data_IF_084568003953
#
_entry.id   IF_084568003953
#
_cell.length_a   1.000
_cell.length_b   1.000
_cell.length_c   1.000
_cell.angle_alpha   90.00
_cell.angle_beta   90.00
_cell.angle_gamma   90.00
#
_symmetry.space_group_name_H-M   'P 1'
#
loop_
_entity.id
_entity.type
_entity.pdbx_description
1 polymer ?
#
# COMPACT_ATOMS: atom_id res chain seq x y z
N UNK A 1 9.60 27.87 14.19
CA UNK A 1 9.01 27.12 12.91
C UNK A 1 8.96 28.69 11.75
N UNK A 2 9.39 28.35 10.64
CA UNK A 2 9.79 29.38 9.70
C UNK A 2 8.80 28.80 8.83
N UNK A 3 8.18 30.63 8.21
CA UNK A 3 7.22 30.55 7.25
C UNK A 3 7.14 29.43 6.19
N UNK A 4 8.00 29.25 5.76
CA UNK A 4 8.47 28.00 4.70
C UNK A 4 7.73 26.97 5.46
N UNK A 5 7.99 26.29 6.34
CA UNK A 5 7.85 25.24 7.17
C UNK A 5 6.50 25.10 7.88
N UNK A 6 5.50 26.57 8.21
CA UNK A 6 4.35 26.21 8.59
C UNK A 6 3.62 25.83 6.98
N UNK A 7 4.19 26.81 6.17
CA UNK A 7 3.36 26.73 4.53
C UNK A 7 3.41 24.95 4.15
N UNK A 8 4.54 24.56 4.47
CA UNK A 8 4.43 22.93 4.08
C UNK A 8 3.65 22.32 5.27
N UNK A 9 3.46 22.43 6.39
CA UNK A 9 2.83 21.57 7.62
C UNK A 9 1.58 22.36 6.46
N UNK A 10 0.99 22.84 6.24
CA UNK A 10 -0.56 22.99 5.69
C UNK A 10 -0.43 22.22 4.60
N UNK A 11 0.46 22.84 3.82
CA UNK A 11 0.22 21.73 2.83
C UNK A 11 0.31 20.68 2.80
N UNK A 12 0.73 19.82 3.76
CA UNK A 12 0.90 18.35 3.81
C UNK A 12 -0.62 17.78 4.58
N UNK A 13 -1.32 18.60 5.33
CA UNK A 13 -2.56 18.04 5.98
C UNK A 13 -3.56 18.40 5.49
N UNK A 14 -3.88 19.49 4.56
CA UNK A 14 -4.59 19.53 3.14
C UNK A 14 -4.29 18.40 2.49
N UNK A 15 -3.22 18.12 1.88
CA UNK A 15 -3.25 16.79 0.53
C UNK A 15 -3.80 15.64 1.38
N UNK A 16 -3.37 15.40 2.63
CA UNK A 16 -3.54 13.75 3.37
C UNK A 16 -5.04 13.80 3.69
N UNK A 17 -6.19 14.85 3.94
CA UNK A 17 -7.48 15.07 3.99
C UNK A 17 -7.80 14.62 1.98
N UNK A 18 -7.34 15.02 1.15
CA UNK A 18 -7.82 14.34 -0.29
C UNK A 18 -7.16 13.06 -0.04
N UNK A 19 -6.27 12.70 -0.22
CA UNK A 19 -5.37 11.42 -0.08
C UNK A 19 -6.43 10.40 0.63
N UNK A 20 -6.87 10.62 1.91
CA UNK A 20 -8.38 10.38 2.28
C UNK A 20 -9.11 9.58 1.56
N UNK A 21 -9.71 10.43 0.87
CA UNK A 21 -10.93 10.63 -0.23
C UNK A 21 -10.54 9.81 -0.95
N UNK A 22 -9.29 9.19 -1.92
CA UNK A 22 -8.89 9.02 -2.78
C UNK A 22 -9.70 7.31 -3.02
N UNK A 23 -9.43 7.20 -4.31
CA UNK A 23 -9.79 5.47 -4.04
C UNK A 23 -8.34 4.57 -3.72
N UNK A 24 -8.93 3.38 -4.16
CA UNK A 24 -8.15 2.27 -3.47
C UNK A 24 -6.60 2.29 -4.81
N UNK A 25 -8.14 2.46 -6.23
CA UNK A 25 -6.61 2.65 -6.94
C UNK A 25 -5.60 3.53 -7.55
N UNK A 26 -5.94 4.55 -7.04
CA UNK A 26 -5.72 5.82 -6.79
C UNK A 26 -4.42 5.79 -5.59
N UNK A 27 -4.72 5.49 -5.08
CA UNK A 27 -3.36 5.35 -4.02
C UNK A 27 -2.36 3.86 -3.46
N UNK A 28 -2.60 3.08 -4.84
CA UNK A 28 -2.18 2.20 -4.86
C UNK A 28 -0.61 2.35 -5.32
N UNK A 29 0.31 1.20 -4.81
CA UNK A 29 2.12 1.31 -5.19
C UNK A 29 1.82 0.24 -6.65
N UNK A 30 2.32 1.19 -7.54
CA UNK A 30 2.43 0.07 -8.77
C UNK A 30 4.10 -0.55 -8.74
N UNK A 31 4.17 -1.83 -9.18
CA UNK A 31 5.25 -2.91 -9.09
C UNK A 31 4.95 -3.69 -10.08
N UNK A 32 6.00 -4.45 -10.77
CA UNK A 32 6.19 -5.42 -11.16
C UNK A 32 6.60 -7.16 -10.90
N UNK A 33 5.61 -7.82 -10.64
CA UNK A 33 5.44 -9.14 -10.07
C UNK A 33 6.24 -10.43 -10.80
N UNK A 34 7.25 -9.98 -10.15
CA UNK A 34 8.99 -11.06 -10.91
C UNK A 34 9.01 -12.31 -9.82
N UNK A 35 8.82 -13.58 -10.38
CA UNK A 35 9.25 -14.88 -9.59
C UNK A 35 7.96 -15.13 -8.32
N UNK A 36 6.92 -14.68 -8.83
CA UNK A 36 5.74 -15.26 -8.23
C UNK A 36 5.51 -16.51 -7.64
N UNK A 37 6.49 -17.63 -8.71
CA UNK A 37 6.49 -19.03 -8.66
C UNK A 37 7.65 -19.48 -7.36
N UNK A 38 8.42 -18.62 -7.13
CA UNK A 38 10.03 -18.77 -6.51
C UNK A 38 9.04 -18.36 -4.86
N UNK A 39 7.82 -17.87 -4.81
CA UNK A 39 7.70 -17.38 -3.56
C UNK A 39 6.39 -18.46 -3.05
N UNK A 40 5.73 -19.27 -3.89
CA UNK A 40 4.19 -19.47 -3.55
C UNK A 40 5.01 -21.03 -2.45
N UNK A 41 4.05 -21.03 -1.78
CA UNK A 41 3.79 -22.04 -0.83
C UNK A 41 2.45 -22.84 -0.63
N UNK A 42 2.37 -24.19 -0.92
CA UNK A 42 1.52 -24.69 -0.95
C UNK A 42 0.70 -24.49 0.53
N UNK A 43 1.37 -24.74 1.50
CA UNK A 43 0.87 -24.71 3.04
C UNK A 43 0.66 -23.69 3.71
N UNK A 44 1.13 -22.36 3.02
CA UNK A 44 1.27 -20.91 4.07
C UNK A 44 0.55 -20.08 2.64
N UNK A 45 0.44 -19.71 1.34
CA UNK A 45 0.07 -19.70 0.31
C UNK A 45 1.59 -18.74 -0.82
N UNK A 46 2.16 -18.75 0.79
CA UNK A 46 3.51 -17.62 0.36
C UNK A 46 4.69 -17.99 1.45
N UNK A 47 6.23 -17.97 1.35
CA UNK A 47 6.88 -18.60 1.82
C UNK A 47 7.62 -17.17 2.67
N UNK A 48 8.64 -17.43 3.74
CA UNK A 48 8.99 -16.46 4.73
C UNK A 48 10.01 -15.62 3.72
N UNK A 49 9.89 -14.37 3.65
CA UNK A 49 11.04 -13.43 3.06
C UNK A 49 10.26 -12.73 1.79
N UNK A 50 9.20 -13.31 1.36
CA UNK A 50 8.79 -12.92 0.03
C UNK A 50 8.13 -11.36 -0.21
N UNK A 51 8.78 -10.95 -0.92
CA UNK A 51 8.49 -8.74 -0.94
C UNK A 51 6.90 -8.75 -1.18
N UNK A 52 6.92 -8.04 -0.80
CA UNK A 52 5.35 -7.31 0.05
C UNK A 52 4.48 -7.28 -1.13
N UNK A 53 4.81 -6.98 -2.29
CA UNK A 53 4.24 -7.02 -3.80
C UNK A 53 3.86 -8.18 -4.26
N UNK A 54 4.36 -9.11 -4.12
CA UNK A 54 4.61 -10.70 -4.44
C UNK A 54 3.69 -11.66 -3.18
N UNK A 55 3.87 -11.08 -2.27
CA UNK A 55 2.81 -11.75 -0.76
C UNK A 55 1.28 -11.16 -1.25
N UNK A 56 1.13 -10.12 -1.41
CA UNK A 56 0.06 -9.64 -1.62
C UNK A 56 -0.58 -10.17 -3.48
N UNK A 57 0.46 -10.54 -4.27
CA UNK A 57 -0.19 -10.95 -5.66
C UNK A 57 -0.75 -12.43 -5.23
N UNK A 58 0.55 -13.36 -4.15
CA UNK A 58 0.02 -14.65 -4.33
C UNK A 58 -1.44 -14.48 -3.10
N UNK A 59 -1.65 -13.73 -2.07
CA UNK A 59 -3.04 -14.02 -1.41
C UNK A 59 -4.54 -13.73 -2.77
N UNK A 60 -4.05 -12.44 -3.47
CA UNK A 60 -4.96 -12.40 -4.57
C UNK A 60 -5.28 -13.43 -5.02
N UNK A 61 -4.41 -14.37 -5.70
CA UNK A 61 -4.78 -15.65 -6.65
C UNK A 61 -5.54 -16.58 -5.46
N UNK A 62 -5.08 -16.64 -4.41
CA UNK A 62 -5.71 -17.40 -3.51
C UNK A 62 -6.66 -17.22 -3.18
N UNK A 63 -7.11 -16.19 -2.87
CA UNK A 63 -8.84 -15.53 -2.91
C UNK A 63 -9.51 -15.63 -3.89
N UNK A 64 -8.89 -15.25 -5.06
CA UNK A 64 -9.66 -15.56 -6.13
C UNK A 64 -10.13 -16.93 -6.14
N UNK A 65 -9.41 -18.07 -6.39
CA UNK A 65 -9.68 -19.30 -6.22
C UNK A 65 -10.57 -19.83 -4.98
N UNK A 66 -10.59 -18.99 -3.79
CA UNK A 66 -11.16 -18.93 -2.93
C UNK A 66 -12.74 -18.90 -2.94
N UNK A 67 -13.16 -17.61 -3.87
CA UNK A 67 -14.08 -17.02 -4.13
C UNK A 67 -14.71 -17.74 -5.28
N UNK A 68 -14.36 -18.80 -5.97
CA UNK A 68 -14.00 -19.17 -7.27
C UNK A 68 -14.57 -18.17 -8.30
N UNK A 69 -13.26 -16.81 -8.05
CA UNK A 69 -13.55 -15.60 -9.17
C UNK A 69 -12.83 -15.38 -10.31
N UNK A 70 -12.07 -16.74 -10.65
CA UNK A 70 -11.03 -16.98 -11.58
C UNK A 70 -11.44 -16.96 -12.65
N UNK A 71 -13.07 -16.66 -12.88
CA UNK A 71 -13.50 -16.49 -14.47
C UNK A 71 -14.04 -14.79 -14.72
N UNK A 72 -13.89 -14.11 -13.87
CA UNK A 72 -14.49 -12.97 -14.04
C UNK A 72 -13.37 -11.89 -13.78
N UNK A 73 -12.12 -12.48 -13.16
CA UNK A 73 -10.72 -11.73 -12.98
C UNK A 73 -9.56 -12.45 -12.92
N UNK A 74 -8.64 -11.97 -13.71
CA UNK A 74 -7.72 -12.62 -14.55
C UNK A 74 -6.51 -13.01 -12.98
N UNK A 75 -6.09 -14.56 -12.52
CA UNK A 75 -5.13 -14.19 -12.05
C UNK A 75 -3.60 -13.42 -12.52
N UNK A 76 -2.94 -13.26 -11.25
CA UNK A 76 -2.07 -12.63 -11.78
C UNK A 76 -0.64 -13.85 -12.01
N UNK A 77 0.53 -13.18 -12.77
CA UNK A 77 1.22 -13.95 -13.65
C UNK A 77 2.24 -13.92 -13.43
N UNK A 78 3.52 -14.25 -13.47
CA UNK A 78 4.91 -14.14 -13.02
C UNK A 78 5.31 -12.52 -14.05
N UNK A 79 5.70 -11.76 -13.77
CA UNK A 79 5.93 -10.68 -14.65
C UNK A 79 4.95 -9.56 -15.38
N UNK A 80 3.67 -9.56 -14.42
CA UNK A 80 2.73 -8.82 -14.53
C UNK A 80 2.86 -7.50 -13.66
N UNK A 81 2.57 -6.12 -14.15
CA UNK A 81 2.29 -5.00 -13.98
C UNK A 81 1.35 -5.15 -12.57
N UNK A 82 1.46 -4.65 -11.19
CA UNK A 82 0.61 -4.65 -10.56
C UNK A 82 0.51 -3.97 -9.15
N UNK A 83 -0.55 -3.41 -8.88
CA UNK A 83 -0.72 -2.58 -7.95
C UNK A 83 -0.81 -3.07 -6.03
N UNK A 84 -0.21 -2.35 -4.98
CA UNK A 84 -0.49 -2.96 -3.93
C UNK A 84 -0.68 -2.08 -2.97
N UNK A 85 -1.97 -2.74 -2.05
CA UNK A 85 -2.42 -1.86 -0.93
C UNK A 85 -1.90 -2.42 0.39
N UNK A 86 -1.60 -1.89 1.44
CA UNK A 86 -1.50 -2.12 2.31
C UNK A 86 -3.14 -1.63 3.21
N UNK A 87 -3.11 -3.16 4.38
CA UNK A 87 -4.49 -3.56 4.82
C UNK A 87 -4.20 -3.46 6.17
N UNK A 88 -5.31 -2.55 6.97
CA UNK A 88 -5.62 -3.23 8.66
C UNK A 88 -5.47 -4.35 9.00
N UNK A 89 -5.04 -4.80 9.84
CA UNK A 89 -4.96 -5.90 10.78
C UNK A 89 -6.31 -7.19 10.85
N UNK A 90 -7.22 -6.04 11.15
CA UNK A 90 -8.41 -6.72 11.09
C UNK A 90 -9.32 -7.37 10.22
N UNK A 91 -9.15 -7.34 8.33
CA UNK A 91 -9.26 -7.72 7.81
C UNK A 91 -9.79 -9.21 7.81
N UNK A 92 -10.80 -9.45 7.12
CA UNK A 92 -10.66 -10.88 7.10
C UNK A 92 -10.17 -11.72 6.84
N UNK A 93 -9.03 -11.87 5.52
CA UNK A 93 -7.95 -12.16 5.60
C UNK A 93 -6.78 -12.29 6.13
N UNK A 94 -6.80 -11.72 7.17
CA UNK A 94 -6.02 -11.34 8.21
C UNK A 94 -4.90 -11.65 7.74
N UNK A 95 -4.00 -11.17 6.61
CA UNK A 95 -3.27 -10.63 5.33
C UNK A 95 -2.76 -8.88 5.62
N UNK A 96 -1.58 -8.51 5.73
CA UNK A 96 -1.31 -7.14 6.13
C UNK A 96 -1.59 -6.38 4.13
N UNK A 97 -1.48 -7.18 3.48
CA UNK A 97 -1.28 -6.87 1.95
C UNK A 97 -2.00 -7.02 0.86
N UNK A 98 -2.56 -6.40 -0.03
CA UNK A 98 -3.11 -6.94 -1.38
C UNK A 98 -3.03 -7.00 -2.87
N UNK A 99 -2.61 -7.21 -3.51
CA UNK A 99 -1.98 -6.69 -4.67
C UNK A 99 -3.28 -7.18 -5.75
N UNK A 100 -3.35 -6.38 -6.81
CA UNK A 100 -4.41 -6.56 -7.94
C UNK A 100 -4.09 -6.12 -9.32
N UNK A 101 -4.56 -6.18 -10.41
CA UNK A 101 -4.10 -5.56 -11.78
C UNK A 101 -4.45 -4.93 -12.24
N UNK A 102 -6.18 -4.63 -12.28
CA UNK A 102 -6.44 -3.51 -12.54
C UNK A 102 -7.46 -2.63 -11.91
N UNK A 103 -8.43 -4.02 -11.06
CA UNK A 103 -9.12 -3.37 -10.18
C UNK A 103 -9.62 -4.02 -8.80
N UNK A 104 -9.38 -3.77 -7.71
CA UNK A 104 -9.58 -4.19 -6.62
C UNK A 104 -10.79 -4.94 -6.71
N UNK A 105 -11.10 -6.49 -6.50
CA UNK A 105 -12.27 -7.49 -6.89
C UNK A 105 -13.44 -6.51 -5.63
N UNK A 106 -14.40 -6.24 -5.81
CA UNK A 106 -15.14 -5.61 -4.80
C UNK A 106 -15.57 -7.10 -4.23
N UNK A 107 -15.98 -8.23 -4.40
CA UNK A 107 -15.98 -9.10 -3.57
C UNK A 107 -15.43 -9.42 -2.36
N UNK A 108 -14.09 -9.35 -2.83
CA UNK A 108 -13.15 -9.28 -2.01
C UNK A 108 -13.58 -8.44 -0.07
N UNK A 109 -14.39 -7.40 -0.31
CA UNK A 109 -15.23 -6.12 0.36
C UNK A 109 -13.59 -5.79 1.53
N UNK A 110 -12.72 -5.65 0.70
CA UNK A 110 -11.67 -4.84 1.36
C UNK A 110 -11.30 -3.54 1.51
N UNK A 111 -12.43 -2.91 0.74
CA UNK A 111 -12.54 -1.26 0.99
C UNK A 111 -12.27 -0.84 1.71
N UNK A 112 -12.82 -1.31 3.17
CA UNK A 112 -13.15 -0.34 4.48
C UNK A 112 -11.92 -0.50 5.19
N UNK A 113 -11.07 -2.14 4.80
CA UNK A 113 -9.97 -2.38 5.89
C UNK A 113 -8.68 -1.74 5.12
N UNK A 114 -8.71 -0.80 3.82
CA UNK A 114 -7.64 -0.51 3.15
C UNK A 114 -6.94 0.57 4.32
N UNK A 115 -5.66 0.33 4.79
CA UNK A 115 -4.65 0.89 5.54
C UNK A 115 -4.16 2.81 4.67
N UNK A 116 -4.66 3.60 4.72
CA UNK A 116 -4.79 4.67 4.32
C UNK A 116 -3.78 5.52 4.84
N UNK A 117 -3.72 5.56 6.67
CA UNK A 117 -2.70 6.13 6.97
C UNK A 117 -1.06 5.32 6.54
N UNK A 118 -0.97 4.33 6.60
CA UNK A 118 0.45 3.52 5.91
C UNK A 118 0.48 3.86 4.58
N UNK A 119 -0.39 3.52 3.58
CA UNK A 119 -0.28 4.52 2.25
C UNK A 119 0.49 5.74 2.08
N UNK A 120 -0.69 6.38 2.97
CA UNK A 120 -0.05 7.92 3.10
C UNK A 120 1.42 7.83 3.63
N UNK A 121 1.52 7.46 4.43
CA UNK A 121 2.82 7.41 5.32
C UNK A 121 4.17 7.02 3.79
N UNK A 122 3.85 5.89 3.32
CA UNK A 122 4.76 5.03 2.39
C UNK A 122 4.90 6.00 1.57
N UNK A 123 4.11 6.35 0.99
CA UNK A 123 3.72 7.33 -0.55
C UNK A 123 4.22 8.62 -1.10
N UNK A 124 3.78 9.46 0.56
CA UNK A 124 4.01 10.85 0.77
C UNK A 124 5.22 10.96 1.96
N UNK A 125 4.93 10.58 2.91
CA UNK A 125 5.76 10.83 4.14
C UNK A 125 7.05 10.86 4.42
N UNK A 126 7.25 9.24 3.55
CA UNK A 126 8.85 8.91 3.92
C UNK A 126 9.68 9.53 2.45
N UNK A 127 9.42 9.58 1.34
CA UNK A 127 9.74 10.07 0.12
C UNK A 127 10.03 11.87 0.86
N UNK A 128 9.23 12.59 1.37
CA UNK A 128 9.26 14.41 2.01
C UNK A 128 10.43 13.90 3.22
N UNK A 129 10.47 13.02 3.82
CA UNK A 129 11.33 12.83 4.62
C UNK A 129 13.16 12.89 4.54
N UNK A 130 13.35 12.45 3.33
CA UNK A 130 14.32 12.44 2.38
C UNK A 130 14.83 13.82 1.68
N UNK A 131 13.53 14.01 1.18
CA UNK A 131 13.73 15.71 0.13
C UNK A 131 14.09 16.90 2.18
N UNK A 132 13.20 16.94 2.83
CA UNK A 132 13.90 17.57 4.11
C UNK A 132 15.24 17.58 4.39
N UNK A 133 15.75 16.21 4.71
CA UNK A 133 17.03 16.06 5.25
C UNK A 133 17.78 16.71 4.03
N UNK A 134 17.59 16.59 2.95
CA UNK A 134 18.67 17.09 1.71
C UNK A 134 18.78 18.48 1.87
N UNK A 135 17.67 19.53 2.03
CA UNK A 135 17.50 20.58 2.09
C UNK A 135 17.82 21.28 3.88
N UNK A 136 18.66 20.41 4.40
CA UNK A 136 19.02 20.88 5.73
C UNK A 136 17.45 21.42 6.90
N UNK A 137 16.21 20.64 6.52
CA UNK A 137 15.39 20.51 7.36
C UNK A 137 15.51 19.41 8.66
N UNK A 138 16.59 19.01 8.58
CA UNK A 138 17.25 17.98 10.09
C UNK A 138 16.49 18.32 11.32
N UNK A 139 16.64 19.38 11.67
CA UNK A 139 15.88 19.51 13.03
C UNK A 139 14.30 19.40 13.23
N UNK A 140 14.05 18.66 12.38
CA UNK A 140 12.61 18.58 12.49
C UNK A 140 12.46 16.74 12.44
N UNK A 141 12.86 16.33 13.80
CA UNK A 141 12.46 14.98 13.70
C UNK A 141 11.81 14.04 13.37
N UNK A 142 11.39 12.75 13.31
CA UNK A 142 10.41 12.18 13.21
C UNK A 142 9.18 12.32 14.13
N UNK A 143 9.11 12.64 15.05
CA UNK A 143 8.11 12.93 15.88
C UNK A 143 7.19 14.56 15.48
N UNK A 144 8.36 15.51 14.76
CA UNK A 144 7.68 16.58 14.23
C UNK A 144 6.84 16.32 12.88
N UNK A 145 7.52 15.62 12.16
CA UNK A 145 6.39 15.19 11.29
C UNK A 145 5.25 14.20 11.37
N UNK A 146 5.41 13.42 12.38
CA UNK A 146 4.71 12.64 12.89
C UNK A 146 2.99 13.80 13.62
N UNK A 147 3.80 14.62 14.27
CA UNK A 147 2.57 15.62 14.79
C UNK A 147 1.77 16.46 14.07
N UNK A 148 2.33 16.76 12.78
CA UNK A 148 1.35 17.49 11.65
C UNK A 148 0.23 16.50 11.52
N UNK A 149 0.11 14.42 11.85
CA UNK A 149 -1.21 13.92 11.45
C UNK A 149 -1.75 13.53 13.19
N UNK A 150 -0.84 14.13 13.61
CA UNK A 150 -1.37 12.98 15.21
C UNK A 150 -2.86 13.58 15.99
#
# INVERSE_FOLDING_TARGET
>A
MSKEQSDLHKFVADFKKEFLQMSAEQISFPRSCNNIRKYRDHSNVFIKGTPIHVKGALIYNHQLKQFNLGMKYPYIQDGDKIKFLKLLEANPFKFDVISYITKLPTEFKLEQYIDYETQFEKTFLDPMRFILQAIGWKHEPTASLEAFFG
#
